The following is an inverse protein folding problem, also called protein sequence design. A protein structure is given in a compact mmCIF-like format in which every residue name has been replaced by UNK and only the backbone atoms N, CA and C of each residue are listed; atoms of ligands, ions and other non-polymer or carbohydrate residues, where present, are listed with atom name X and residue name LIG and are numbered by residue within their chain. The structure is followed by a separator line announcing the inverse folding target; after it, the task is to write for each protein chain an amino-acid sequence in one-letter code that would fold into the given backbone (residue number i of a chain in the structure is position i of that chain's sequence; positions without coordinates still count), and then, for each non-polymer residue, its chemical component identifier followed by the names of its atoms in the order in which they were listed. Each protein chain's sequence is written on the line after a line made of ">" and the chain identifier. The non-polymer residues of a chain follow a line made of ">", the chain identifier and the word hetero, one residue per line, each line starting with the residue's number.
data_IF_612750385772
#
_entry.id   IF_612750385772
#
_cell.length_a   1.000
_cell.length_b   1.000
_cell.length_c   1.000
_cell.angle_alpha   90.00
_cell.angle_beta   90.00
_cell.angle_gamma   90.00
#
_symmetry.space_group_name_H-M   'P 1'
#
loop_
_entity.id
_entity.type
_entity.pdbx_description
1 polymer ?
#
# COMPACT_ATOMS: atom_id res chain seq x y z
N UNK A 1 2.25 -1.92 4.79
CA UNK A 1 1.48 -2.60 5.09
C UNK A 1 1.50 -3.65 3.40
N UNK A 2 2.14 -4.73 3.04
CA UNK A 2 2.53 -4.94 1.29
C UNK A 2 3.12 -6.39 2.08
N UNK A 3 4.35 -7.07 1.00
CA UNK A 3 4.55 -8.13 0.90
C UNK A 3 3.79 -9.54 0.93
N UNK A 4 3.04 -9.82 -0.18
CA UNK A 4 2.33 -11.11 -0.44
C UNK A 4 3.59 -12.00 -0.50
N UNK A 5 2.98 -13.51 -1.06
CA UNK A 5 4.27 -14.70 -1.56
C UNK A 5 4.49 -13.91 -2.42
N UNK A 6 6.38 -14.24 -2.25
CA UNK A 6 6.84 -13.37 -3.76
C UNK A 6 7.37 -12.20 -4.14
N UNK A 7 6.95 -11.39 -2.64
CA UNK A 7 7.23 -9.66 -2.57
C UNK A 7 7.46 -9.42 -1.59
N UNK A 8 8.12 -10.25 -0.68
CA UNK A 8 8.46 -9.67 0.88
C UNK A 8 9.69 -8.54 0.96
N UNK A 9 10.31 -8.55 0.00
CA UNK A 9 11.17 -7.54 -0.34
C UNK A 9 10.29 -6.30 -0.58
N UNK A 10 9.76 -5.90 -1.41
CA UNK A 10 9.13 -5.08 -1.24
C UNK A 10 8.35 -4.42 -0.91
N UNK A 11 7.72 -4.59 0.27
CA UNK A 11 6.65 -3.91 1.68
C UNK A 11 8.48 -3.47 2.67
N UNK A 12 9.56 -4.35 2.34
CA UNK A 12 10.75 -4.15 3.32
C UNK A 12 11.60 -2.67 3.07
N UNK A 13 11.37 -3.12 1.65
CA UNK A 13 12.67 -1.64 0.92
C UNK A 13 11.24 -0.39 1.45
N UNK A 14 10.16 -0.64 1.13
CA UNK A 14 9.41 0.96 1.67
C UNK A 14 9.19 1.15 3.04
N UNK A 15 9.31 0.23 3.98
CA UNK A 15 9.46 0.53 5.47
C UNK A 15 10.95 1.19 5.77
N UNK A 16 12.17 0.62 4.86
CA UNK A 16 13.49 1.16 4.90
C UNK A 16 13.32 2.52 4.77
N UNK A 17 12.78 2.87 3.48
CA UNK A 17 12.63 4.53 3.23
C UNK A 17 11.66 5.24 4.08
N UNK A 18 10.94 4.78 4.93
CA UNK A 18 9.99 5.61 5.64
C UNK A 18 11.22 5.71 7.15
N UNK A 19 11.29 4.77 7.26
CA UNK A 19 12.58 5.18 8.31
C UNK A 19 13.39 5.99 7.98
N UNK A 20 14.22 6.04 7.17
CA UNK A 20 15.78 6.41 6.47
C UNK A 20 15.11 8.53 6.19
N UNK A 21 13.62 8.28 6.21
CA UNK A 21 13.14 9.51 5.93
C UNK A 21 13.03 10.15 7.04
N UNK A 22 12.74 9.68 8.35
CA UNK A 22 12.33 10.15 9.52
C UNK A 22 11.23 9.77 10.50
N UNK A 23 10.89 8.64 9.88
CA UNK A 23 9.65 7.93 10.51
C UNK A 23 10.01 7.67 12.17
N UNK A 24 9.66 8.09 12.78
CA UNK A 24 10.12 7.91 14.59
C UNK A 24 9.71 6.65 14.73
N UNK A 25 8.63 5.63 14.09
CA UNK A 25 8.19 4.12 14.57
C UNK A 25 7.75 3.71 13.10
N UNK A 26 8.22 2.46 12.68
CA UNK A 26 7.79 1.86 11.14
C UNK A 26 7.53 0.57 12.03
N UNK A 27 6.32 -0.05 11.27
CA UNK A 27 5.56 -0.91 11.64
C UNK A 27 5.49 -1.81 10.55
N UNK A 28 5.86 -2.93 10.07
CA UNK A 28 5.56 -3.80 8.73
C UNK A 28 4.68 -4.87 8.87
N UNK A 29 3.07 -4.48 8.33
CA UNK A 29 2.05 -5.19 8.06
C UNK A 29 2.40 -6.18 6.98
N UNK A 30 2.47 -7.83 7.18
CA UNK A 30 2.84 -8.91 6.58
C UNK A 30 2.18 -9.57 6.57
N UNK A 31 2.88 -10.97 5.72
CA UNK A 31 2.68 -12.32 5.89
C UNK A 31 3.16 -12.92 7.09
N UNK A 32 2.84 -14.17 7.69
CA UNK A 32 3.14 -14.92 8.66
C UNK A 32 4.82 -15.35 8.29
N UNK A 33 5.05 -15.83 6.95
CA UNK A 33 6.15 -15.97 6.27
C UNK A 33 7.51 -15.65 6.24
N UNK A 34 6.81 -14.09 6.23
CA UNK A 34 7.83 -12.54 5.68
C UNK A 34 8.08 -11.70 7.27
N UNK A 35 7.15 -11.91 8.61
CA UNK A 35 7.18 -10.75 9.38
C UNK A 35 8.51 -11.01 10.51
N UNK A 36 8.83 -12.60 10.70
CA UNK A 36 10.20 -12.33 11.36
C UNK A 36 11.49 -11.58 10.15
N UNK A 37 11.17 -12.01 9.12
CA UNK A 37 12.49 -11.51 8.13
C UNK A 37 12.87 -10.26 8.08
N UNK A 38 11.90 -9.33 8.60
CA UNK A 38 11.70 -7.98 8.78
C UNK A 38 12.88 -7.78 9.87
N UNK A 39 12.61 -8.34 10.62
CA UNK A 39 13.10 -8.01 11.80
C UNK A 39 14.80 -8.53 11.66
N UNK A 40 14.93 -9.71 10.84
CA UNK A 40 16.50 -10.51 10.64
C UNK A 40 16.92 -9.04 9.49
N UNK A 41 16.65 -8.53 8.92
CA UNK A 41 17.22 -7.39 8.22
C UNK A 41 17.55 -6.26 8.50
N UNK A 42 16.50 -5.67 9.27
CA UNK A 42 16.42 -4.41 9.84
C UNK A 42 15.62 -4.15 11.15
N UNK A 43 16.55 -4.55 12.43
CA UNK A 43 15.89 -4.65 13.72
C UNK A 43 14.96 -3.32 14.05
N UNK A 44 15.21 -2.07 13.43
CA UNK A 44 14.74 -1.25 13.67
C UNK A 44 13.20 -1.35 13.04
N UNK A 45 12.87 -2.41 12.21
CA UNK A 45 11.74 -2.06 11.79
C UNK A 45 10.16 -3.11 12.55
N UNK A 46 9.64 -2.97 13.15
CA UNK A 46 8.61 -3.83 13.41
C UNK A 46 7.58 -4.89 12.54
N UNK A 47 8.21 -6.26 12.54
CA UNK A 47 7.64 -6.95 11.42
C UNK A 47 6.02 -7.37 12.58
N UNK A 48 4.88 -7.52 12.09
CA UNK A 48 3.98 -7.85 12.29
C UNK A 48 3.00 -8.91 11.42
N UNK A 49 2.69 -9.91 11.87
CA UNK A 49 2.24 -10.83 11.07
C UNK A 49 0.74 -10.72 11.14
N UNK A 50 -0.05 -10.87 9.59
CA UNK A 50 -1.40 -10.45 9.23
C UNK A 50 -2.05 -11.59 8.24
N UNK A 51 -2.81 -12.15 8.91
CA UNK A 51 -3.63 -13.22 8.17
C UNK A 51 -4.93 -12.44 8.05
N UNK A 52 -5.33 -11.92 8.53
CA UNK A 52 -7.15 -11.52 8.97
C UNK A 52 -6.64 -9.92 8.84
N UNK A 53 -7.86 -9.02 9.11
CA UNK A 53 -7.87 -7.50 9.36
C UNK A 53 -7.92 -7.83 10.87
N UNK A 54 -8.53 -8.45 11.64
CA UNK A 54 -8.24 -8.40 13.48
C UNK A 54 -6.92 -8.14 13.87
N UNK A 55 -5.74 -8.94 13.25
CA UNK A 55 -4.38 -9.10 13.50
C UNK A 55 -3.70 -8.08 13.74
N UNK A 56 -4.36 -6.85 12.67
CA UNK A 56 -3.80 -5.61 12.50
C UNK A 56 -4.89 -4.49 13.51
N UNK A 57 -5.85 -4.55 14.14
CA UNK A 57 -6.74 -3.51 14.40
C UNK A 57 -6.32 -2.63 15.52
N UNK A 58 -5.12 -3.57 16.54
CA UNK A 58 -4.64 -2.54 17.88
C UNK A 58 -3.56 -1.29 16.78
N UNK A 59 -2.51 -2.13 16.21
CA UNK A 59 -1.96 -1.43 15.03
C UNK A 59 -2.19 -0.16 13.97
N UNK A 60 -3.54 -0.35 13.71
CA UNK A 60 -3.76 0.42 12.88
C UNK A 60 -4.42 1.59 13.73
N UNK A 61 -5.08 1.54 15.34
CA UNK A 61 -5.62 2.53 16.51
C UNK A 61 -4.22 2.87 16.53
N UNK A 62 -3.07 2.96 16.60
CA UNK A 62 -1.88 3.62 16.92
C UNK A 62 -1.15 4.62 15.58
N UNK A 63 -1.47 4.15 14.74
CA UNK A 63 -0.42 4.01 13.34
C UNK A 63 -1.17 6.00 12.64
N UNK A 64 -0.69 6.73 12.36
CA UNK A 64 -0.68 8.08 11.98
C UNK A 64 -0.69 8.27 10.36
N UNK A 65 0.08 7.43 10.14
CA UNK A 65 -0.11 7.04 8.71
C UNK A 65 -0.12 5.65 7.90
N UNK A 66 -0.38 5.32 6.61
CA UNK A 66 -0.63 4.13 6.29
C UNK A 66 0.27 3.81 5.36
N UNK A 67 0.93 3.45 4.38
CA UNK A 67 1.60 2.59 2.97
C UNK A 67 0.94 1.55 2.94
N UNK A 68 0.30 1.68 1.86
CA UNK A 68 0.03 0.52 1.20
C UNK A 68 -0.12 -0.28 -0.13
N UNK A 69 0.22 -1.54 -0.27
CA UNK A 69 0.51 -1.56 -1.67
C UNK A 69 1.85 -2.41 -1.94
N UNK A 70 2.77 -2.25 -1.71
CA UNK A 70 4.10 -2.79 -2.06
C UNK A 70 4.33 -3.88 -1.95
N UNK A 71 3.99 -4.42 -2.95
CA UNK A 71 4.23 -6.47 -2.84
C UNK A 71 2.77 -6.61 -2.29
N UNK A 72 1.84 -6.33 -2.06
CA UNK A 72 0.61 -7.09 -1.58
C UNK A 72 0.19 -8.24 -2.54
N UNK A 73 0.17 -8.13 -3.68
CA UNK A 73 -0.16 -9.27 -4.36
C UNK A 73 -1.65 -9.29 -5.06
N UNK A 74 -1.91 -9.44 -5.68
CA UNK A 74 -3.68 -9.40 -5.93
C UNK A 74 -4.37 -11.03 -5.65
N UNK A 75 -3.53 -11.34 -4.54
CA UNK A 75 -4.16 -12.80 -3.92
C UNK A 75 -5.13 -12.53 -3.16
N UNK A 76 -5.86 -13.94 -2.28
CA UNK A 76 -6.81 -13.43 -1.85
C UNK A 76 -6.92 -13.43 -0.37
N UNK A 77 -5.88 -13.14 0.19
CA UNK A 77 -5.08 -12.68 1.54
C UNK A 77 -5.43 -11.02 1.23
N UNK A 78 -4.40 -10.16 0.35
CA UNK A 78 -5.05 -8.78 0.11
C UNK A 78 -6.19 -8.59 0.02
N UNK A 79 -7.12 -9.27 -0.84
CA UNK A 79 -8.58 -8.88 -1.77
C UNK A 79 -9.65 -9.56 -0.07
N UNK A 80 -8.82 -10.07 0.99
CA UNK A 80 -9.92 -10.21 1.96
C UNK A 80 -9.71 -8.42 3.05
N UNK A 81 -8.28 -8.02 3.20
CA UNK A 81 -8.40 -6.84 3.84
C UNK A 81 -8.45 -6.02 3.15
N UNK A 82 -8.43 -5.67 2.12
CA UNK A 82 -8.59 -4.12 1.13
C UNK A 82 -9.75 -3.68 1.46
N UNK A 83 -11.19 -4.24 1.78
CA UNK A 83 -12.16 -3.25 2.02
C UNK A 83 -12.30 -2.85 3.31
N UNK A 84 -11.25 -3.12 4.14
CA UNK A 84 -11.11 -2.97 5.79
C UNK A 84 -10.11 -1.57 5.46
N UNK A 85 -9.40 -2.07 4.75
CA UNK A 85 -8.30 -0.64 4.95
C UNK A 85 -8.31 1.06 4.09
N UNK A 86 -9.52 0.15 2.88
CA UNK A 86 -9.26 1.75 2.47
C UNK A 86 -10.91 2.02 2.77
N UNK A 87 -11.50 1.56 3.69
CA UNK A 87 -12.49 2.62 4.34
C UNK A 87 -12.44 3.41 5.77
N UNK A 88 -10.56 3.00 6.15
CA UNK A 88 -10.29 3.85 7.35
C UNK A 88 -10.33 4.90 6.64
N UNK A 89 -10.23 6.32 7.89
CA UNK A 89 -9.89 7.70 7.85
C UNK A 89 -8.80 7.86 8.40
N UNK A 90 -7.73 7.32 7.75
CA UNK A 90 -6.41 8.10 8.12
C UNK A 90 -5.73 8.11 7.08
N UNK A 91 -4.77 8.93 6.89
CA UNK A 91 -3.57 9.48 6.01
C UNK A 91 -3.04 8.47 5.31
N UNK A 92 -3.07 8.17 3.50
CA UNK A 92 -1.88 7.20 3.57
C UNK A 92 -2.06 7.07 2.25
N UNK A 93 -0.33 6.45 2.07
CA UNK A 93 -0.02 6.34 0.28
C UNK A 93 -0.49 5.34 -0.39
N UNK A 94 -1.00 5.50 -1.28
CA UNK A 94 -1.64 4.07 -1.99
C UNK A 94 -0.63 3.53 -3.38
N UNK A 95 0.07 2.70 -3.56
CA UNK A 95 0.89 2.52 -4.35
C UNK A 95 0.92 1.04 -5.29
N UNK A 96 1.51 0.48 -6.21
CA UNK A 96 1.47 -0.67 -6.74
C UNK A 96 0.50 -1.91 -6.59
N UNK A 97 0.18 -2.36 -5.95
CA UNK A 97 -1.20 -3.80 -6.16
C UNK A 97 -2.46 -3.17 -5.69
N UNK A 98 -2.03 -1.50 -4.19
CA UNK A 98 -3.63 -1.00 -4.06
C UNK A 98 -3.56 -0.16 -5.11
N UNK A 99 -2.88 -0.10 -5.81
CA UNK A 99 -4.14 1.12 -6.84
C UNK A 99 -4.52 0.24 -7.97
N UNK A 100 -4.18 -1.01 -7.94
CA UNK A 100 -5.07 -2.30 -9.14
C UNK A 100 -6.35 -2.40 -8.30
N UNK A 101 -6.17 -2.37 -6.83
CA UNK A 101 -7.22 -2.89 -5.87
C UNK A 101 -7.80 -1.78 -5.71
N UNK A 102 -7.68 -0.66 -6.06
CA UNK A 102 -8.59 0.76 -6.33
C UNK A 102 -9.34 0.80 -7.25
N UNK A 103 -8.25 0.33 -8.35
CA UNK A 103 -9.29 0.65 -10.12
C UNK A 103 -10.41 -0.43 -10.24
N UNK A 104 -10.03 -1.50 -9.17
CA UNK A 104 -11.45 -2.84 -9.03
C UNK A 104 -12.63 -1.99 -8.53
N UNK A 105 -12.46 -1.39 -7.08
CA UNK A 105 -12.98 -0.99 -6.48
C UNK A 105 -12.79 0.41 -6.29
N UNK A 106 -13.10 1.40 -6.65
CA UNK A 106 -12.92 2.59 -6.89
C UNK A 106 -13.66 3.12 -4.80
N UNK A 107 -12.62 3.91 -4.88
CA UNK A 107 -13.05 5.15 -3.45
C UNK A 107 -12.36 6.32 -3.54
N UNK A 108 -12.49 7.14 -2.75
CA UNK A 108 -12.27 8.44 -3.03
C UNK A 108 -11.82 8.81 -1.66
N UNK A 109 -10.82 9.42 -1.32
CA UNK A 109 -10.64 10.32 -0.20
C UNK A 109 -9.38 11.47 -0.02
N UNK A 110 -9.95 12.60 0.31
CA UNK A 110 -9.22 13.87 0.79
C UNK A 110 -7.55 13.42 1.43
N UNK A 111 -7.39 12.06 1.98
CA UNK A 111 -6.52 11.93 3.01
C UNK A 111 -5.14 10.63 2.46
N UNK A 112 -5.12 11.05 0.78
CA UNK A 112 -4.48 10.04 0.89
C UNK A 112 -3.73 10.31 -0.59
N UNK A 113 -2.63 9.90 -0.85
CA UNK A 113 -1.23 10.49 -1.83
C UNK A 113 -1.12 9.05 -3.07
N UNK A 114 -1.83 9.05 -4.52
CA UNK A 114 -1.39 8.31 -5.08
C UNK A 114 -0.45 7.91 -6.08
N UNK A 115 0.41 7.04 -6.07
CA UNK A 115 1.46 6.80 -6.81
C UNK A 115 1.93 6.25 -7.75
N UNK A 116 0.67 6.34 -9.28
CA UNK A 116 0.92 5.37 -9.78
C UNK A 116 1.96 5.55 -11.25
N UNK A 117 2.21 4.82 -11.70
CA UNK A 117 2.81 4.77 -12.82
C UNK A 117 2.26 4.67 -14.10
N UNK A 118 2.48 5.00 -15.43
CA UNK A 118 1.88 5.49 -16.37
C UNK A 118 0.41 4.50 -16.84
N UNK A 119 0.90 2.76 -16.79
CA UNK A 119 0.02 2.16 -16.60
C UNK A 119 -1.20 1.65 -15.50
N UNK A 120 -0.83 1.71 -13.99
CA UNK A 120 -2.26 2.37 -12.93
C UNK A 120 -2.36 3.49 -13.35
N UNK A 121 -2.17 4.71 -14.02
CA UNK A 121 -2.88 5.29 -13.89
C UNK A 121 -3.74 5.37 -14.97
N UNK A 122 -3.80 4.54 -16.43
CA UNK A 122 -4.34 4.38 -17.10
C UNK A 122 -5.40 3.47 -16.98
N UNK A 123 -5.14 2.35 -15.86
CA UNK A 123 -6.40 1.68 -15.02
C UNK A 123 -7.04 1.76 -14.43
N UNK A 124 -6.82 2.92 -13.66
CA UNK A 124 -7.80 3.61 -12.62
C UNK A 124 -8.72 4.56 -13.72
N UNK A 125 -7.58 5.35 -14.50
CA UNK A 125 -8.58 6.31 -15.48
C UNK A 125 -9.65 5.37 -16.38
N UNK A 126 -9.33 4.22 -16.69
CA UNK A 126 -10.26 3.43 -17.69
C UNK A 126 -10.13 3.40 -18.73
N UNK A 127 -8.74 4.70 -19.15
CA UNK A 127 -8.18 4.66 -20.63
C UNK A 127 -6.85 3.98 -21.24
N UNK A 128 -6.31 4.45 -21.91
CA UNK A 128 -5.22 3.94 -22.77
C UNK A 128 -3.77 5.01 -22.02
N UNK A 129 -2.69 3.90 -21.91
CA UNK A 129 -1.38 4.82 -21.78
C UNK A 129 -0.98 6.01 -22.76
N UNK A 130 -1.74 5.74 -23.69
CA UNK A 130 -0.97 6.92 -25.07
C UNK A 130 -2.53 8.29 -24.53
N UNK A 131 -3.80 8.14 -23.93
CA UNK A 131 -4.34 8.92 -23.12
C UNK A 131 -3.58 9.74 -22.10
N UNK A 132 -2.96 8.91 -21.42
CA UNK A 132 -2.18 9.26 -20.19
C UNK A 132 -1.05 10.36 -20.83
N UNK A 133 -0.40 9.78 -21.84
CA UNK A 133 0.74 10.67 -22.25
C UNK A 133 0.18 11.79 -23.30
N UNK A 134 -0.99 12.27 -23.37
CA UNK A 134 -1.53 13.09 -24.27
C UNK A 134 -1.59 14.20 -23.31
N UNK A 135 -1.95 14.14 -22.35
CA UNK A 135 -2.26 15.50 -20.94
C UNK A 135 -1.60 14.63 -19.85
N UNK A 136 -0.38 14.47 -19.02
CA UNK A 136 -0.75 14.45 -17.59
C UNK A 136 -1.16 15.45 -16.66
N UNK A 137 -1.09 16.38 -17.10
CA UNK A 137 -1.92 16.99 -15.78
C UNK A 137 -2.88 16.71 -15.73
N UNK A 138 -3.96 16.92 -17.36
CA UNK A 138 -5.06 16.56 -17.00
C UNK A 138 -5.52 15.28 -16.42
N UNK A 139 -4.72 13.93 -16.37
CA UNK A 139 -4.49 13.21 -15.99
C UNK A 139 -4.68 12.94 -14.38
N UNK A 140 -3.34 13.52 -13.87
CA UNK A 140 -2.92 13.93 -12.54
C UNK A 140 -4.56 14.63 -11.69
N UNK A 141 -5.05 15.50 -12.67
CA UNK A 141 -6.54 16.43 -12.04
C UNK A 141 -7.61 15.66 -12.10
N UNK A 142 -7.72 14.51 -12.73
CA UNK A 142 -9.19 13.43 -12.47
C UNK A 142 -8.43 12.14 -11.97
N UNK A 143 -7.56 12.53 -11.35
CA UNK A 143 -7.70 10.94 -10.41
C UNK A 143 -7.50 11.39 -9.09
N UNK A 144 -7.83 12.64 -8.44
CA UNK A 144 -7.69 13.40 -7.03
C UNK A 144 -8.58 14.84 -7.48
#
# INVERSE_FOLDING_TARGET
>A
MGGGYGYAGAVHLAAEAALNSGAGLVSVATRKEHALQVHLLSPELMGHTVEQISDISELLSKATVLVLGPGMAQRQWAKRIWPALISLDLPRVIDADALNFLAETPAYSDNWVLTPHLGEAARLLQCSTVDILQDRYKAVRTLQ
#
